data_IF_165246456619
#
_entry.id   IF_165246456619
#
_cell.length_a   1.000
_cell.length_b   1.000
_cell.length_c   1.000
_cell.angle_alpha   90.00
_cell.angle_beta   90.00
_cell.angle_gamma   90.00
#
_symmetry.space_group_name_H-M   'P 1'
#
loop_
_entity.id
_entity.type
_entity.pdbx_description
1 polymer ?
#
# COMPACT_ATOMS: atom_id res chain seq x y z
N UNK A 1 27.70 -65.59 38.88
CA UNK A 1 29.10 -64.31 38.81
C UNK A 1 28.15 -63.16 38.55
N UNK A 2 28.50 -62.19 38.93
CA UNK A 2 27.93 -60.74 38.11
C UNK A 2 29.32 -60.17 37.89
N UNK A 3 29.35 -60.05 36.04
CA UNK A 3 30.50 -59.62 35.65
C UNK A 3 30.69 -58.31 36.30
N UNK A 4 32.50 -58.14 36.79
CA UNK A 4 32.69 -56.45 37.07
C UNK A 4 32.80 -55.94 36.32
N UNK A 5 31.76 -54.53 36.80
CA UNK A 5 31.49 -53.61 36.25
C UNK A 5 32.47 -52.62 34.92
N UNK A 6 33.88 -53.36 35.17
CA UNK A 6 34.70 -52.75 34.00
C UNK A 6 34.42 -53.70 32.40
N UNK A 7 34.17 -55.10 33.34
CA UNK A 7 34.56 -56.17 32.08
C UNK A 7 33.20 -55.41 31.36
N UNK A 8 32.18 -55.72 31.95
CA UNK A 8 30.62 -54.98 31.08
C UNK A 8 31.25 -53.54 30.49
N UNK A 9 31.43 -52.33 30.87
CA UNK A 9 32.33 -51.50 30.19
C UNK A 9 33.00 -51.72 29.06
N UNK A 10 34.39 -52.54 29.46
CA UNK A 10 35.24 -53.14 28.30
C UNK A 10 34.33 -53.76 27.24
N UNK A 11 33.41 -54.68 27.04
CA UNK A 11 32.80 -55.64 26.30
C UNK A 11 31.79 -54.60 25.38
N UNK A 12 31.13 -53.00 26.02
CA UNK A 12 30.30 -52.25 25.53
C UNK A 12 31.22 -51.30 24.46
N UNK A 13 31.94 -50.79 25.03
CA UNK A 13 33.20 -50.09 24.09
C UNK A 13 33.53 -50.93 23.14
N UNK A 14 34.24 -52.03 22.64
CA UNK A 14 34.60 -53.29 22.07
C UNK A 14 33.42 -53.35 20.92
N UNK A 15 31.86 -53.32 21.74
CA UNK A 15 30.53 -53.99 20.44
C UNK A 15 30.50 -52.69 19.78
N UNK A 16 30.81 -51.43 21.00
CA UNK A 16 30.75 -50.12 20.03
C UNK A 16 31.21 -49.49 18.48
N UNK A 17 32.68 -49.86 19.33
CA UNK A 17 33.91 -49.98 17.66
C UNK A 17 33.58 -51.02 16.85
N UNK A 18 33.15 -52.01 17.03
CA UNK A 18 32.94 -52.72 15.77
C UNK A 18 31.35 -52.22 15.35
N UNK A 19 30.92 -52.25 15.49
CA UNK A 19 29.40 -51.60 15.10
C UNK A 19 29.40 -50.39 14.32
N UNK A 20 30.25 -49.41 14.77
CA UNK A 20 30.65 -48.05 14.11
C UNK A 20 32.13 -48.43 13.10
N UNK A 21 33.27 -49.28 12.93
CA UNK A 21 33.61 -49.10 11.86
C UNK A 21 33.13 -50.23 10.73
N UNK A 22 32.65 -50.83 10.70
CA UNK A 22 31.30 -51.73 10.09
C UNK A 22 30.23 -51.23 8.94
N UNK A 23 29.72 -49.52 9.62
CA UNK A 23 28.18 -49.97 9.43
C UNK A 23 28.09 -48.96 8.48
N UNK A 24 29.40 -47.88 8.00
CA UNK A 24 29.53 -46.55 7.79
C UNK A 24 30.86 -45.66 7.64
N UNK A 25 30.96 -46.86 6.25
CA UNK A 25 32.16 -46.48 5.41
C UNK A 25 32.38 -45.37 5.13
N UNK A 26 33.85 -44.36 5.98
CA UNK A 26 33.80 -43.37 5.66
C UNK A 26 34.21 -43.06 4.26
N UNK A 27 33.43 -41.34 4.01
CA UNK A 27 32.98 -41.10 2.75
C UNK A 27 33.82 -39.19 2.78
N UNK A 28 34.59 -39.65 1.62
CA UNK A 28 35.54 -38.11 1.54
C UNK A 28 34.29 -37.37 0.87
N UNK A 29 33.15 -37.23 0.37
CA UNK A 29 32.22 -36.88 -0.29
C UNK A 29 31.25 -36.40 0.93
N UNK A 30 30.91 -37.15 1.72
CA UNK A 30 30.31 -37.07 2.98
C UNK A 30 31.41 -35.78 4.06
N UNK A 31 32.44 -36.13 4.13
CA UNK A 31 33.46 -35.13 4.57
C UNK A 31 33.29 -33.51 3.95
N UNK A 32 33.37 -33.42 3.08
CA UNK A 32 33.45 -32.09 1.97
C UNK A 32 32.00 -31.72 1.91
N UNK A 33 30.96 -32.16 2.48
CA UNK A 33 29.79 -31.49 2.11
C UNK A 33 29.29 -30.98 3.27
N UNK A 34 30.01 -32.35 4.53
CA UNK A 34 29.32 -31.65 5.65
C UNK A 34 30.25 -30.11 6.11
N UNK A 35 31.84 -30.34 5.91
CA UNK A 35 32.70 -29.13 5.80
C UNK A 35 32.10 -28.00 4.95
N UNK A 36 31.34 -27.99 3.79
CA UNK A 36 30.97 -27.24 2.87
C UNK A 36 29.02 -26.45 3.72
N UNK A 37 29.16 -27.41 3.98
CA UNK A 37 27.36 -26.98 5.08
C UNK A 37 27.96 -26.13 6.03
N UNK A 38 28.85 -26.48 7.19
CA UNK A 38 29.01 -26.32 7.98
C UNK A 38 30.00 -24.67 7.53
N UNK A 39 30.37 -24.44 6.94
CA UNK A 39 31.60 -23.33 6.15
C UNK A 39 30.27 -22.32 5.78
N UNK A 40 29.20 -22.77 4.99
CA UNK A 40 27.56 -21.88 4.73
C UNK A 40 27.22 -21.45 5.82
N UNK A 41 26.98 -22.41 6.98
CA UNK A 41 26.46 -21.83 8.50
C UNK A 41 27.47 -20.84 8.93
N UNK A 42 28.47 -20.95 9.36
CA UNK A 42 29.51 -20.30 9.94
C UNK A 42 29.10 -18.95 9.29
N UNK A 43 29.49 -18.73 7.84
CA UNK A 43 29.52 -17.70 6.80
C UNK A 43 28.68 -16.89 7.71
N UNK A 44 27.33 -17.38 7.24
CA UNK A 44 25.68 -17.32 7.20
C UNK A 44 25.63 -16.23 8.46
N UNK A 45 25.76 -16.85 9.84
CA UNK A 45 25.45 -16.08 10.96
C UNK A 45 26.95 -14.79 11.15
N UNK A 46 28.20 -15.01 11.06
CA UNK A 46 28.96 -14.06 10.52
C UNK A 46 28.75 -12.78 10.11
N UNK A 47 27.96 -13.12 8.72
CA UNK A 47 27.93 -11.97 7.88
C UNK A 47 26.62 -11.46 8.34
N UNK A 48 25.55 -12.16 8.77
CA UNK A 48 24.35 -11.47 9.16
C UNK A 48 24.06 -10.51 10.29
N UNK A 49 25.31 -11.28 11.33
CA UNK A 49 24.99 -10.95 12.31
C UNK A 49 24.20 -11.29 13.75
N UNK A 50 24.08 -10.53 14.87
CA UNK A 50 22.96 -11.41 15.86
C UNK A 50 21.51 -11.12 15.27
N UNK A 51 21.39 -10.61 14.15
CA UNK A 51 19.74 -10.30 13.89
C UNK A 51 19.68 -8.79 13.51
N UNK A 52 18.41 -8.45 12.78
CA UNK A 52 18.30 -6.97 12.39
C UNK A 52 17.84 -6.25 14.03
N UNK A 53 18.72 -5.47 14.25
CA UNK A 53 18.83 -4.31 15.60
C UNK A 53 17.75 -3.65 15.62
N UNK A 54 17.38 -3.37 16.38
CA UNK A 54 15.83 -2.12 16.58
C UNK A 54 16.75 -0.75 16.30
N UNK A 55 18.16 -0.81 16.38
CA UNK A 55 18.63 0.53 15.96
C UNK A 55 18.80 0.96 14.33
N UNK A 56 19.10 -0.34 13.92
CA UNK A 56 18.45 -0.38 11.91
C UNK A 56 17.03 -0.02 11.35
N UNK A 57 16.19 -0.28 12.60
CA UNK A 57 14.78 -0.22 12.17
C UNK A 57 14.27 1.17 12.88
N UNK A 58 14.54 2.05 13.59
CA UNK A 58 14.75 3.03 14.34
C UNK A 58 15.02 4.06 12.86
N UNK A 59 15.30 4.30 11.95
CA UNK A 59 15.29 5.01 10.83
C UNK A 59 14.13 4.91 10.59
N UNK A 60 13.58 3.94 10.31
CA UNK A 60 11.89 4.00 9.79
C UNK A 60 10.85 5.19 11.08
N UNK A 61 9.60 5.39 10.63
CA UNK A 61 8.99 6.01 11.66
C UNK A 61 8.13 5.24 11.61
N UNK A 62 7.92 4.40 12.73
CA UNK A 62 6.64 3.92 14.10
C UNK A 62 5.56 4.42 13.57
N UNK A 63 4.59 3.94 13.04
CA UNK A 63 3.08 4.66 12.84
C UNK A 63 2.51 3.61 13.93
N UNK A 64 2.44 2.19 14.36
CA UNK A 64 1.80 1.07 15.30
C UNK A 64 2.59 0.67 15.58
N UNK A 65 2.52 -0.14 16.92
CA UNK A 65 3.70 -1.56 17.16
C UNK A 65 3.98 -2.36 16.06
N UNK A 66 4.82 -2.30 15.78
CA UNK A 66 5.32 -3.56 14.66
C UNK A 66 4.87 -2.64 13.45
N UNK A 67 4.53 -1.53 12.78
CA UNK A 67 4.23 -1.13 11.93
C UNK A 67 5.04 -0.07 11.62
N UNK A 68 5.62 -0.26 10.23
CA UNK A 68 6.80 1.25 10.15
C UNK A 68 6.89 1.78 8.71
N UNK A 69 6.90 2.82 8.18
CA UNK A 69 6.62 3.61 6.77
C UNK A 69 7.88 3.44 6.21
N UNK A 70 7.86 2.74 5.23
CA UNK A 70 8.89 2.36 4.46
C UNK A 70 9.10 3.13 3.51
N UNK A 71 8.13 3.78 2.87
CA UNK A 71 7.87 4.70 2.09
C UNK A 71 7.08 5.87 2.39
N UNK A 72 7.39 7.21 1.99
CA UNK A 72 6.61 8.34 2.05
C UNK A 72 6.06 9.08 3.94
N UNK A 73 5.55 9.97 3.96
CA UNK A 73 3.83 9.92 3.27
C UNK A 73 4.55 10.58 2.28
N UNK A 74 4.15 10.73 1.24
CA UNK A 74 4.18 11.36 -0.04
C UNK A 74 2.31 11.91 -0.57
N UNK A 75 2.58 13.28 -0.73
CA UNK A 75 1.82 14.27 -1.03
C UNK A 75 1.41 14.87 -1.96
N UNK A 76 0.98 15.21 -3.29
CA UNK A 76 1.24 15.93 -3.92
C UNK A 76 0.30 16.39 -5.42
N UNK A 77 0.18 17.30 -5.84
CA UNK A 77 -0.47 17.87 -7.15
C UNK A 77 -0.96 16.99 -7.93
N UNK A 78 -1.29 16.54 -8.84
CA UNK A 78 -1.43 16.01 -10.20
C UNK A 78 -1.22 16.82 -11.23
N UNK A 79 -2.74 17.41 -11.58
CA UNK A 79 -2.68 18.10 -12.33
C UNK A 79 -4.48 19.23 -11.31
N UNK A 80 -4.29 20.49 -12.35
CA UNK A 80 -5.37 21.53 -12.31
C UNK A 80 -5.69 21.67 -13.44
N UNK A 81 -6.36 20.85 -13.98
CA UNK A 81 -6.97 20.92 -15.52
C UNK A 81 -8.54 22.30 -15.56
N UNK A 82 -8.11 23.37 -16.34
CA UNK A 82 -9.35 23.97 -16.72
C UNK A 82 -9.96 23.78 -18.36
N UNK A 83 -11.04 24.08 -18.25
CA UNK A 83 -11.97 23.35 -19.49
C UNK A 83 -11.23 23.81 -20.99
N UNK A 84 -11.22 25.60 -20.49
CA UNK A 84 -11.00 26.00 -22.29
C UNK A 84 -9.27 26.98 -22.11
N UNK A 85 -8.65 26.95 -20.83
CA UNK A 85 -7.13 27.06 -20.75
C UNK A 85 -6.39 25.92 -20.90
N UNK A 86 -6.25 24.51 -20.33
CA UNK A 86 -5.69 23.93 -20.29
C UNK A 86 -5.90 22.29 -21.63
N UNK A 87 -6.69 22.76 -22.47
CA UNK A 87 -7.20 22.15 -23.93
C UNK A 87 -6.20 21.67 -24.73
N UNK A 88 -5.07 21.98 -24.28
CA UNK A 88 -3.79 21.66 -25.20
C UNK A 88 -2.69 21.22 -24.73
N UNK A 89 -3.10 20.75 -23.04
CA UNK A 89 -2.10 20.21 -22.30
C UNK A 89 -1.97 19.01 -22.92
N UNK A 90 -0.82 18.66 -22.07
CA UNK A 90 -0.48 16.67 -22.04
C UNK A 90 -0.01 16.37 -20.72
N UNK A 91 -0.78 14.86 -20.66
CA UNK A 91 -0.99 14.54 -18.87
C UNK A 91 0.32 12.55 -18.93
N UNK A 92 1.27 12.53 -18.18
CA UNK A 92 1.32 11.59 -18.32
C UNK A 92 1.03 10.32 -18.53
N UNK A 93 0.77 9.54 -19.27
CA UNK A 93 0.22 8.25 -18.92
C UNK A 93 0.58 7.69 -17.67
N UNK A 94 2.03 7.99 -17.29
CA UNK A 94 2.26 6.38 -16.19
C UNK A 94 1.43 7.04 -14.94
N UNK A 95 0.82 8.64 -14.37
CA UNK A 95 0.05 9.27 -13.73
C UNK A 95 -1.82 8.26 -13.48
N UNK A 96 -1.96 7.96 -14.68
CA UNK A 96 -3.55 7.32 -14.55
C UNK A 96 -2.85 5.99 -15.11
N UNK A 97 -1.83 5.39 -15.49
CA UNK A 97 -1.95 3.54 -15.93
C UNK A 97 -0.76 3.22 -14.78
N UNK A 98 0.43 3.82 -14.43
CA UNK A 98 1.46 2.87 -13.84
C UNK A 98 1.48 3.48 -12.63
N UNK A 99 1.10 4.71 -11.93
CA UNK A 99 0.85 5.20 -10.57
C UNK A 99 0.19 3.88 -9.73
N UNK A 100 0.56 3.57 -8.32
CA UNK A 100 -0.18 2.90 -7.66
C UNK A 100 -1.88 3.96 -7.22
N UNK A 101 -1.81 4.62 -7.33
CA UNK A 101 -2.58 5.62 -6.84
C UNK A 101 -4.07 5.77 -8.09
N UNK A 102 -3.10 5.24 -9.47
CA UNK A 102 -4.15 5.03 -10.22
C UNK A 102 -4.71 3.98 -10.10
N UNK A 103 -4.96 2.74 -9.41
CA UNK A 103 -5.54 1.27 -9.19
C UNK A 103 -6.96 1.92 -8.65
N UNK A 104 -7.01 2.68 -7.73
CA UNK A 104 -8.82 3.16 -7.28
C UNK A 104 -9.60 3.71 -8.56
N UNK A 105 -8.98 4.93 -9.21
CA UNK A 105 -9.29 5.33 -9.84
C UNK A 105 -9.99 3.96 -11.67
N UNK A 106 -9.13 3.32 -11.89
CA UNK A 106 -9.81 2.67 -12.78
C UNK A 106 -10.07 1.22 -12.47
N UNK A 107 -10.32 1.20 -10.92
CA UNK A 107 -11.46 0.19 -10.27
C UNK A 107 -12.88 0.74 -10.52
N UNK A 108 -12.44 2.05 -10.22
CA UNK A 108 -13.79 2.87 -10.23
C UNK A 108 -14.79 2.97 -11.72
N UNK A 109 -13.64 3.60 -12.56
CA UNK A 109 -13.79 2.97 -13.94
C UNK A 109 -14.39 2.21 -14.66
N UNK A 110 -14.06 1.13 -14.46
CA UNK A 110 -14.39 -0.59 -14.92
C UNK A 110 -15.85 -0.64 -14.02
N UNK A 111 -15.56 -0.50 -12.77
CA UNK A 111 -17.13 -0.62 -11.83
C UNK A 111 -18.35 0.12 -12.40
N UNK A 112 -17.77 1.17 -12.77
CA UNK A 112 -18.98 2.26 -13.17
C UNK A 112 -19.29 1.95 -14.99
N UNK A 113 -18.53 1.39 -15.33
CA UNK A 113 -18.31 0.84 -16.91
C UNK A 113 -18.33 2.41 -17.46
N UNK A 114 -17.22 3.12 -17.54
CA UNK A 114 -16.92 4.74 -18.06
C UNK A 114 -16.30 4.79 -19.41
N UNK A 115 -16.97 5.24 -20.00
CA UNK A 115 -16.55 5.27 -21.55
C UNK A 115 -15.54 6.40 -21.93
N UNK A 116 -15.54 7.68 -20.73
CA UNK A 116 -14.52 8.20 -20.65
C UNK A 116 -12.86 7.77 -20.59
N UNK A 117 -12.77 6.32 -19.95
CA UNK A 117 -11.44 6.16 -19.56
C UNK A 117 -11.02 5.38 -20.88
N UNK A 118 -9.71 6.07 -21.61
CA UNK A 118 -9.30 5.29 -22.74
C UNK A 118 -8.40 4.09 -22.40
N UNK A 119 -9.01 2.69 -23.25
CA UNK A 119 -9.01 1.41 -23.32
C UNK A 119 -7.63 1.48 -22.82
N UNK A 120 -6.71 2.24 -23.37
CA UNK A 120 -4.60 1.80 -23.18
C UNK A 120 -4.81 2.23 -21.42
N UNK A 121 -5.48 3.31 -20.69
CA UNK A 121 -5.64 3.20 -19.28
C UNK A 121 -6.07 2.07 -18.57
N UNK A 122 -7.06 1.55 -19.25
CA UNK A 122 -7.49 0.34 -18.37
C UNK A 122 -7.00 -1.42 -19.07
N UNK A 123 -5.67 -0.94 -19.33
CA UNK A 123 -5.49 -1.96 -20.32
C UNK A 123 -5.96 -2.86 -20.88
N UNK A 124 -6.60 -2.21 -21.23
CA UNK A 124 -7.70 -2.84 -22.76
C UNK A 124 -6.71 -3.00 -24.29
N UNK A 125 -5.68 -2.17 -24.25
CA UNK A 125 -5.07 -2.11 -25.11
C UNK A 125 -3.63 -0.95 -25.15
N UNK A 126 -2.73 -1.29 -25.84
CA UNK A 126 -1.49 -0.34 -25.73
C UNK A 126 -1.94 1.13 -25.75
N UNK A 127 -1.11 2.02 -25.23
CA UNK A 127 -1.28 3.62 -25.21
C UNK A 127 -0.51 3.90 -26.18
N UNK A 128 -0.93 4.84 -27.39
CA UNK A 128 -0.36 5.18 -28.31
C UNK A 128 1.11 6.48 -28.19
N UNK A 129 0.89 6.49 -27.56
CA UNK A 129 2.21 7.46 -26.71
C UNK A 129 2.33 6.82 -24.95
N UNK A 130 3.71 8.11 -24.50
CA UNK A 130 3.60 8.31 -23.58
C UNK A 130 2.56 9.61 -22.28
N UNK A 131 2.09 10.18 -23.09
CA UNK A 131 1.08 11.04 -22.80
C UNK A 131 -0.01 10.97 -23.40
N UNK A 132 -1.21 11.64 -22.34
CA UNK A 132 -2.74 11.72 -22.47
C UNK A 132 -3.23 13.24 -22.87
N UNK A 133 -4.32 13.77 -23.51
CA UNK A 133 -4.70 15.03 -23.73
C UNK A 133 -4.91 15.31 -22.89
N UNK A 134 -4.79 16.48 -22.03
CA UNK A 134 -5.40 17.07 -21.45
C UNK A 134 -7.00 17.12 -21.29
N UNK A 135 -7.30 17.56 -22.13
CA UNK A 135 -9.04 17.69 -22.22
C UNK A 135 -9.48 15.71 -22.21
N UNK A 136 -8.79 14.79 -22.82
CA UNK A 136 -8.94 13.37 -22.12
C UNK A 136 -9.04 12.93 -20.77
N UNK A 137 -7.86 13.64 -20.19
CA UNK A 137 -8.03 13.49 -18.55
C UNK A 137 -9.08 14.13 -17.92
N UNK A 138 -9.52 15.58 -18.32
CA UNK A 138 -10.06 16.15 -17.84
C UNK A 138 -11.98 15.58 -18.01
N UNK A 139 -12.50 15.14 -18.98
CA UNK A 139 -13.56 14.25 -19.28
C UNK A 139 -13.27 12.81 -18.17
N UNK A 140 -12.33 11.95 -18.39
CA UNK A 140 -11.99 11.04 -17.53
C UNK A 140 -12.80 11.38 -15.78
N UNK A 141 -11.98 12.29 -15.52
CA UNK A 141 -12.07 13.03 -14.02
C UNK A 141 -13.80 13.12 -13.89
N UNK A 142 -13.93 13.96 -15.00
CA UNK A 142 -15.68 14.41 -15.03
C UNK A 142 -16.42 13.44 -14.81
N UNK A 143 -16.55 12.66 -16.00
CA UNK A 143 -16.85 11.14 -15.60
C UNK A 143 -17.68 10.82 -14.63
N UNK A 144 -16.12 10.59 -13.60
CA UNK A 144 -15.80 9.78 -12.53
C UNK A 144 -16.55 10.44 -11.46
N UNK A 145 -16.68 11.59 -11.43
CA UNK A 145 -17.32 12.51 -10.24
C UNK A 145 -18.54 12.53 -10.61
N UNK A 146 -19.06 12.74 -12.11
CA UNK A 146 -20.84 12.04 -12.10
C UNK A 146 -20.93 10.69 -12.10
N UNK A 147 -20.06 9.84 -12.26
CA UNK A 147 -20.55 8.28 -11.77
C UNK A 147 -21.34 8.57 -10.40
N UNK A 148 -19.82 8.87 -9.11
CA UNK A 148 -19.82 8.60 -8.19
C UNK A 148 -21.05 9.53 -7.41
N UNK A 149 -21.06 10.40 -7.87
CA UNK A 149 -21.97 11.29 -7.34
C UNK A 149 -24.21 10.75 -7.87
N UNK A 150 -24.07 10.03 -9.38
CA UNK A 150 -24.82 9.67 -9.47
C UNK A 150 -25.45 8.04 -9.11
N UNK A 151 -24.72 7.77 -7.89
CA UNK A 151 -24.78 6.57 -6.93
C UNK A 151 -26.27 7.10 -5.78
N UNK A 152 -26.04 7.98 -5.54
CA UNK A 152 -26.75 9.19 -4.79
C UNK A 152 -28.90 8.34 -5.20
N UNK A 153 -28.36 7.95 -6.65
CA UNK A 153 -30.01 8.40 -6.94
C UNK A 153 -30.60 6.69 -6.39
N UNK A 154 -29.63 6.06 -6.81
CA UNK A 154 -29.40 4.09 -6.06
C UNK A 154 -30.12 4.09 -4.92
N UNK A 155 -29.31 4.92 -4.15
CA UNK A 155 -29.66 4.94 -2.63
C UNK A 155 -31.09 5.89 -2.39
N UNK A 156 -31.59 6.72 -3.00
CA UNK A 156 -32.30 7.56 -2.70
C UNK A 156 -33.50 6.77 -1.44
N UNK A 157 -33.87 5.65 -1.90
CA UNK A 157 -34.75 5.13 -1.40
C UNK A 157 -34.44 4.85 -0.24
N UNK A 158 -33.36 5.25 0.40
CA UNK A 158 -32.75 4.94 1.50
C UNK A 158 -32.61 5.96 2.89
N UNK A 159 -32.39 7.19 2.41
CA UNK A 159 -32.17 8.46 3.00
C UNK A 159 -32.54 9.52 3.25
N UNK A 160 -33.19 10.30 4.00
CA UNK A 160 -33.91 11.65 4.25
C UNK A 160 -32.34 11.97 4.69
N UNK A 161 -31.81 12.80 3.61
CA UNK A 161 -30.51 13.97 4.37
C UNK A 161 -29.75 14.23 3.30
N UNK A 162 -28.84 15.26 4.16
CA UNK A 162 -27.56 16.04 2.78
C UNK A 162 -26.46 14.36 3.02
N UNK A 163 -26.46 13.60 3.26
CA UNK A 163 -24.97 12.65 3.46
C UNK A 163 -24.46 12.37 2.28
N UNK A 164 -22.83 12.14 2.30
CA UNK A 164 -22.10 11.79 1.61
C UNK A 164 -22.33 9.89 0.96
N UNK A 165 -21.84 9.98 -0.20
CA UNK A 165 -22.69 8.88 -1.23
C UNK A 165 -20.98 7.87 -0.90
N UNK A 166 -21.37 6.93 -0.41
CA UNK A 166 -19.88 5.56 -0.75
C UNK A 166 -20.05 4.51 -1.32
N UNK A 167 -19.48 4.28 -1.93
CA UNK A 167 -19.10 2.80 -2.50
C UNK A 167 -17.90 2.29 -2.36
N UNK A 168 -18.25 0.84 -1.80
CA UNK A 168 -17.03 -0.11 -1.50
C UNK A 168 -16.44 -0.78 -2.53
N UNK A 169 -16.00 -1.11 -3.36
CA UNK A 169 -15.00 -2.46 -4.16
C UNK A 169 -13.76 -2.67 -3.34
N UNK A 170 -14.03 -3.88 -4.13
CA UNK A 170 -12.71 -5.31 -3.79
C UNK A 170 -11.71 -5.54 -5.18
N UNK A 171 -10.61 -5.02 -5.34
CA UNK A 171 -9.84 -5.31 -6.79
C UNK A 171 -9.09 -6.63 -6.26
N UNK A 172 -8.79 -7.13 -7.18
CA UNK A 172 -7.43 -7.79 -7.64
C UNK A 172 -6.89 -7.62 -8.73
N UNK A 173 -5.38 -7.43 -8.65
CA UNK A 173 -4.75 -7.12 -9.72
C UNK A 173 -3.22 -7.82 -9.80
N UNK A 174 -3.17 -8.33 -10.88
CA UNK A 174 -2.35 -9.78 -10.69
C UNK A 174 -0.64 -9.28 -11.56
N UNK A 175 0.04 -8.52 -10.89
CA UNK A 175 1.66 -8.30 -11.25
C UNK A 175 2.72 -8.90 -11.51
N UNK A 176 3.33 -8.68 -12.96
CA UNK A 176 4.10 -9.58 -13.51
C UNK A 176 5.48 -8.65 -13.72
N UNK A 177 5.66 -8.62 -12.26
CA UNK A 177 6.92 -7.52 -12.48
C UNK A 177 8.34 -8.18 -11.95
N UNK A 178 8.68 -9.50 -11.56
CA UNK A 178 9.51 -9.96 -10.93
C UNK A 178 9.55 -11.85 -11.65
N UNK A 179 11.13 -11.80 -12.19
CA UNK A 179 11.31 -13.39 -12.60
C UNK A 179 10.85 -14.52 -12.31
N UNK A 180 10.72 -14.17 -10.94
CA UNK A 180 10.10 -15.71 -10.30
C UNK A 180 8.43 -15.61 -9.90
N UNK A 181 7.75 -14.58 -10.72
CA UNK A 181 6.88 -14.94 -11.32
C UNK A 181 6.02 -15.49 -12.54
N UNK A 182 7.52 -15.63 -13.35
CA UNK A 182 7.53 -16.07 -14.54
C UNK A 182 7.86 -17.99 -14.22
N UNK A 183 9.19 -18.28 -13.46
CA UNK A 183 9.86 -19.01 -12.73
C UNK A 183 8.89 -19.99 -12.06
N UNK A 184 8.15 -19.37 -10.89
CA UNK A 184 7.89 -20.15 -9.83
C UNK A 184 5.78 -19.47 -10.00
N UNK A 185 5.11 -19.29 -10.80
CA UNK A 185 3.61 -18.51 -10.26
C UNK A 185 2.98 -19.54 -9.32
N UNK A 186 2.75 -20.49 -9.64
CA UNK A 186 1.79 -21.24 -8.36
C UNK A 186 2.45 -21.22 -7.07
N UNK A 187 3.72 -21.14 -6.60
CA UNK A 187 4.48 -21.11 -5.21
C UNK A 187 4.02 -19.33 -4.87
N UNK A 188 4.70 -18.44 -6.11
CA UNK A 188 5.08 -17.33 -5.51
C UNK A 188 4.21 -16.45 -6.06
N UNK A 189 2.82 -16.65 -6.70
CA UNK A 189 2.41 -15.29 -7.19
C UNK A 189 1.11 -14.70 -5.90
N UNK A 190 1.50 -13.20 -5.82
CA UNK A 190 1.20 -12.57 -4.57
C UNK A 190 -0.10 -11.69 -5.68
N UNK A 191 -1.16 -12.10 -5.35
CA UNK A 191 -2.21 -11.22 -6.19
C UNK A 191 -2.09 -10.15 -4.72
N UNK A 192 -2.04 -8.85 -5.59
CA UNK A 192 -2.52 -7.71 -5.33
C UNK A 192 -3.77 -7.50 -4.90
N UNK A 193 -4.84 -7.75 -3.96
CA UNK A 193 -5.75 -7.43 -3.90
C UNK A 193 -5.94 -6.34 -2.91
N UNK A 194 -7.24 -5.29 -2.99
CA UNK A 194 -7.47 -4.19 -2.28
C UNK A 194 -8.64 -4.02 -2.41
N UNK A 195 -9.01 -3.11 -1.18
CA UNK A 195 -10.02 -2.71 -0.95
C UNK A 195 -9.93 -1.08 -1.02
N UNK A 196 -11.06 -0.30 -1.91
CA UNK A 196 -11.31 0.93 -2.77
C UNK A 196 -12.60 1.43 -2.08
N UNK A 197 -12.59 2.65 -1.82
CA UNK A 197 -13.75 3.27 -1.27
C UNK A 197 -13.50 4.70 -2.60
N UNK A 198 -15.19 4.64 -2.94
CA UNK A 198 -15.32 5.62 -3.62
C UNK A 198 -16.28 6.96 -2.70
N UNK A 199 -16.19 7.85 -2.00
CA UNK A 199 -16.83 8.98 -1.68
C UNK A 199 -17.33 10.21 -1.92
N UNK A 200 -18.44 10.44 -2.58
CA UNK A 200 -18.61 11.32 -3.14
C UNK A 200 -19.34 12.47 -2.13
N UNK A 201 -18.73 13.69 -2.03
CA UNK A 201 -19.31 15.40 -1.04
C UNK A 201 -19.65 16.39 -2.14
N UNK A 202 -20.94 16.59 -1.88
CA UNK A 202 -21.91 17.60 -2.63
C UNK A 202 -21.41 19.27 -2.24
N UNK A 203 -21.17 19.79 -3.46
CA UNK A 203 -21.37 21.40 -2.62
C UNK A 203 -21.37 21.72 -1.45
N UNK A 204 -23.40 21.62 -1.26
CA UNK A 204 -24.11 21.83 0.14
C UNK A 204 -23.56 21.38 1.40
N UNK A 205 -22.90 20.47 1.48
CA UNK A 205 -22.01 19.50 2.35
C UNK A 205 -20.68 20.52 2.86
N UNK A 206 -20.18 20.15 1.76
CA UNK A 206 -18.81 20.75 1.84
C UNK A 206 -18.59 22.67 2.33
N UNK A 207 -19.83 23.68 1.94
CA UNK A 207 -20.00 24.67 2.19
C UNK A 207 -20.35 25.17 3.67
N UNK A 208 -20.63 24.00 4.62
CA UNK A 208 -20.69 23.75 6.00
C UNK A 208 -19.92 24.07 6.77
N UNK A 209 -20.31 25.43 8.04
CA UNK A 209 -18.61 25.25 8.71
C UNK A 209 -18.37 24.37 9.78
N UNK A 210 -19.00 23.28 9.65
CA UNK A 210 -18.70 22.40 11.08
C UNK A 210 -18.03 20.79 9.83
N UNK A 211 -18.12 21.33 8.54
CA UNK A 211 -18.18 19.79 7.98
C UNK A 211 -16.73 19.57 8.30
N UNK A 212 -16.53 18.17 8.38
CA UNK A 212 -15.41 17.55 8.59
C UNK A 212 -15.50 16.05 7.46
N UNK A 213 -14.88 15.69 6.94
CA UNK A 213 -14.02 14.46 5.82
C UNK A 213 -14.30 13.34 6.80
N UNK A 214 -14.24 13.58 8.37
CA UNK A 214 -13.60 12.23 8.76
C UNK A 214 -14.66 12.38 9.93
N UNK A 215 -16.08 13.06 9.32
CA UNK A 215 -16.98 12.70 11.02
C UNK A 215 -17.36 11.80 10.90
N UNK A 216 -17.90 11.44 12.39
CA UNK A 216 -18.61 10.33 12.69
C UNK A 216 -20.17 10.10 12.10
N UNK A 217 -21.03 10.95 11.61
CA UNK A 217 -21.89 10.71 10.92
C UNK A 217 -22.21 10.54 9.87
N UNK A 218 -22.60 9.41 9.13
CA UNK A 218 -22.44 8.70 7.85
C UNK A 218 -21.19 8.28 7.68
N UNK A 219 -21.60 7.96 6.07
CA UNK A 219 -20.38 7.22 5.38
C UNK A 219 -18.77 8.61 5.43
N UNK A 220 -17.88 7.24 6.17
CA UNK A 220 -16.21 8.08 6.32
C UNK A 220 -15.66 7.20 5.84
N UNK A 221 -14.12 8.30 4.59
CA UNK A 221 -13.48 7.50 4.20
C UNK A 221 -12.66 6.60 5.10
N UNK A 222 -12.25 5.15 4.63
CA UNK A 222 -11.46 3.99 5.46
C UNK A 222 -9.93 4.97 5.99
N UNK A 223 -9.56 6.41 5.67
CA UNK A 223 -8.46 6.57 6.16
C UNK A 223 -8.56 7.00 7.25
N UNK A 224 -10.00 7.86 7.80
CA UNK A 224 -10.21 8.27 8.94
C UNK A 224 -9.41 7.71 10.64
N UNK A 225 -9.49 6.89 10.03
CA UNK A 225 -9.18 5.43 10.84
C UNK A 225 -7.18 4.90 11.23
N UNK A 226 -7.01 5.43 10.43
CA UNK A 226 -5.39 5.20 10.05
C UNK A 226 -4.54 6.22 10.46
N UNK A 227 -4.01 5.84 11.35
CA UNK A 227 -2.62 6.43 12.05
C UNK A 227 -1.97 7.43 11.18
N UNK A 228 -1.66 6.92 9.79
CA UNK A 228 -0.68 7.44 8.72
C UNK A 228 -0.94 8.16 8.34
N UNK A 229 -2.42 9.11 8.54
CA UNK A 229 -3.00 10.12 7.99
C UNK A 229 -2.43 11.68 8.54
N UNK A 230 -1.63 11.17 9.65
CA UNK A 230 -0.88 12.10 10.79
C UNK A 230 0.27 12.54 10.22
N UNK A 231 0.65 13.27 9.15
CA UNK A 231 1.80 13.82 8.47
C UNK A 231 2.75 14.08 9.42
N UNK A 232 2.48 14.92 10.01
CA UNK A 232 3.19 15.74 11.51
C UNK A 232 4.12 14.84 12.37
N UNK A 233 3.33 13.83 12.43
CA UNK A 233 3.48 11.97 13.48
C UNK A 233 4.57 10.87 12.12
N UNK A 234 4.01 11.27 10.89
CA UNK A 234 4.31 9.65 10.11
C UNK A 234 5.60 10.31 9.52
N UNK A 235 5.84 11.82 9.36
CA UNK A 235 6.83 11.80 8.27
C UNK A 235 7.98 11.85 8.86
N UNK A 236 9.42 11.53 7.89
CA UNK A 236 10.45 11.59 8.66
C UNK A 236 11.33 12.43 7.06
N UNK A 237 12.40 13.78 6.93
CA UNK A 237 12.32 14.40 5.90
C UNK A 237 13.60 13.16 5.34
N UNK A 238 13.66 12.17 5.85
CA UNK A 238 14.81 11.06 4.98
C UNK A 238 13.96 10.21 4.06
N UNK A 239 12.48 10.43 4.42
CA UNK A 239 11.66 9.12 3.74
C UNK A 239 10.45 9.76 2.62
N UNK A 240 10.42 11.39 2.98
CA UNK A 240 9.44 12.02 1.98
C UNK A 240 10.38 13.62 2.04
N UNK A 241 9.30 14.47 1.31
CA UNK A 241 9.98 16.06 1.19
C UNK A 241 9.26 16.42 1.84
N UNK A 242 9.75 18.22 2.35
CA UNK A 242 9.38 19.14 2.91
C UNK A 242 7.72 19.28 2.77
N UNK A 243 7.24 19.62 1.71
CA UNK A 243 6.23 19.86 0.90
C UNK A 243 5.08 18.52 1.37
N UNK A 244 5.15 17.43 1.55
CA UNK A 244 4.41 16.58 1.94
C UNK A 244 4.40 16.55 3.75
N UNK A 245 5.72 16.66 4.37
CA UNK A 245 5.81 16.68 5.75
C UNK A 245 4.48 17.96 6.36
N UNK A 246 4.34 19.27 5.36
CA UNK A 246 3.48 20.12 5.85
C UNK A 246 2.25 20.27 5.54
N UNK A 247 1.65 18.67 5.06
CA UNK A 247 0.67 18.89 4.91
C UNK A 247 -0.28 18.26 6.59
N UNK A 248 0.30 18.08 7.22
CA UNK A 248 -0.07 18.10 9.11
C UNK A 248 -1.25 16.68 9.03
N UNK A 249 -2.64 16.84 8.94
CA UNK A 249 -3.51 15.78 9.01
C UNK A 249 -3.96 15.62 7.30
N UNK A 250 -4.25 14.84 6.94
CA UNK A 250 -4.60 14.56 5.12
C UNK A 250 -5.88 15.10 5.24
N UNK A 251 -7.11 14.89 6.31
CA UNK A 251 -8.27 15.43 5.65
C UNK A 251 -8.18 17.10 6.40
N UNK A 252 -7.58 17.75 6.95
CA UNK A 252 -7.74 19.14 6.67
C UNK A 252 -7.02 19.93 5.88
N UNK A 253 -5.78 18.96 5.05
CA UNK A 253 -5.31 19.09 3.83
C UNK A 253 -6.00 19.28 2.91
N UNK A 254 -7.42 18.31 2.61
CA UNK A 254 -8.10 18.38 1.62
C UNK A 254 -9.24 19.01 1.65
N UNK A 255 -9.61 19.50 3.11
CA UNK A 255 -10.92 20.66 3.03
C UNK A 255 -10.13 22.02 2.98
N UNK A 256 -8.77 21.81 3.42
CA UNK A 256 -8.29 23.63 2.97
C UNK A 256 -7.78 23.71 1.55
N UNK A 257 -7.86 22.87 0.71
CA UNK A 257 -7.88 23.21 -0.79
C UNK A 257 -8.80 22.99 -1.14
N UNK A 258 -10.41 22.02 -0.62
CA UNK A 258 -11.76 22.43 -1.20
C UNK A 258 -12.01 24.16 -1.21
N UNK A 259 -12.01 24.67 0.43
CA UNK A 259 -12.15 26.01 0.64
C UNK A 259 -11.43 26.97 -0.74
N UNK A 260 -10.20 26.77 -0.39
CA UNK A 260 -9.92 27.62 -1.84
C UNK A 260 -9.68 27.65 -2.79
N UNK A 261 -10.16 26.19 -3.26
CA UNK A 261 -11.06 26.58 -4.67
C UNK A 261 -12.54 27.23 -4.46
N UNK A 262 -13.46 27.08 -3.48
CA UNK A 262 -14.43 27.49 -2.78
C UNK A 262 -14.60 29.21 -3.05
N UNK A 263 -13.39 29.67 -2.34
CA UNK A 263 -12.82 30.68 -2.27
C UNK A 263 -12.36 31.54 -3.91
N UNK A 264 -12.04 31.11 -4.85
CA UNK A 264 -11.31 31.59 -5.84
C UNK A 264 -12.61 31.04 -7.39
N UNK A 265 -13.81 30.62 -6.81
CA UNK A 265 -14.69 30.63 -7.66
C UNK A 265 -16.24 30.79 -6.74
N UNK A 266 -16.38 32.23 -6.62
CA UNK A 266 -17.17 32.23 -5.32
C UNK A 266 -19.03 31.85 -6.04
N UNK A 267 -18.61 32.27 -7.00
CA UNK A 267 -20.09 31.88 -8.19
C UNK A 267 -20.52 30.40 -8.41
N UNK A 268 -19.82 29.51 -8.31
CA UNK A 268 -19.82 28.18 -8.66
C UNK A 268 -20.01 27.56 -7.59
N UNK A 269 -20.18 26.24 -7.85
CA UNK A 269 -20.38 24.95 -6.87
C UNK A 269 -18.76 24.00 -6.78
N UNK A 270 -18.63 23.79 -5.69
CA UNK A 270 -17.44 22.62 -5.64
C UNK A 270 -17.58 21.63 -5.22
N UNK A 271 -17.58 20.51 -5.90
CA UNK A 271 -17.48 18.50 -5.38
C UNK A 271 -16.19 18.27 -4.93
N UNK A 272 -16.55 17.51 -4.09
CA UNK A 272 -15.23 16.80 -3.52
C UNK A 272 -15.77 15.20 -3.90
N UNK A 273 -14.79 14.26 -4.61
CA UNK A 273 -14.07 12.95 -4.38
C UNK A 273 -13.49 12.15 -3.82
N UNK A 274 -13.37 11.63 -3.30
CA UNK A 274 -12.45 10.79 -2.55
C UNK A 274 -12.29 9.37 -3.15
N UNK A 275 -11.10 9.14 -3.22
CA UNK A 275 -10.99 7.94 -3.76
C UNK A 275 -9.74 7.13 -2.95
N UNK A 276 -9.79 6.36 -2.43
CA UNK A 276 -9.06 5.66 -0.98
C UNK A 276 -8.77 4.32 -1.55
N UNK A 277 -7.64 3.90 -1.63
CA UNK A 277 -6.75 2.38 -1.78
C UNK A 277 -6.40 1.51 -0.62
N UNK A 278 -6.63 0.60 -0.44
CA UNK A 278 -5.83 -0.02 1.30
C UNK A 278 -5.49 -1.49 0.58
N UNK A 279 -4.58 -1.65 0.11
CA UNK A 279 -4.00 -3.31 0.01
C UNK A 279 -4.19 -3.99 1.35
N UNK A 280 -4.45 -5.37 0.92
CA UNK A 280 -4.50 -5.89 2.15
C UNK A 280 -2.87 -6.30 2.31
N UNK A 281 -2.88 -6.93 3.23
CA UNK A 281 -1.31 -7.06 3.69
C UNK A 281 -0.40 -8.13 3.08
N UNK A 282 0.17 -7.86 1.81
CA UNK A 282 1.11 -9.10 1.18
C UNK A 282 2.09 -9.70 2.44
N UNK A 283 1.44 -11.10 2.21
CA UNK A 283 1.93 -11.63 3.59
C UNK A 283 3.53 -12.84 2.78
N UNK A 284 4.56 -12.75 2.84
CA UNK A 284 5.34 -13.15 2.77
C UNK A 284 5.43 -15.07 3.07
N UNK A 285 4.82 -15.73 2.82
CA UNK A 285 4.67 -17.43 3.88
C UNK A 285 6.07 -18.00 3.34
N UNK A 286 7.07 -17.71 4.50
CA UNK A 286 8.43 -18.77 4.47
C UNK A 286 9.07 -18.58 5.27
N UNK A 287 8.55 -17.44 6.44
CA UNK A 287 9.47 -17.33 7.82
C UNK A 287 8.68 -17.57 8.98
N UNK A 288 9.41 -17.76 10.36
CA UNK A 288 8.83 -18.16 11.80
C UNK A 288 8.58 -16.60 11.78
N UNK A 289 9.04 -15.35 11.08
CA UNK A 289 8.54 -14.28 11.32
C UNK A 289 7.58 -13.57 10.47
N UNK A 290 6.69 -13.00 11.45
CA UNK A 290 5.41 -11.97 9.77
C UNK A 290 5.91 -10.95 9.76
N UNK A 291 6.24 -11.15 8.53
CA UNK A 291 6.48 -10.07 7.64
C UNK A 291 5.46 -9.58 6.29
N UNK A 292 4.95 -8.24 6.04
CA UNK A 292 4.24 -8.08 5.00
C UNK A 292 4.46 -6.67 5.18
N UNK A 293 4.09 -6.05 4.03
CA UNK A 293 3.82 -4.96 3.27
C UNK A 293 2.42 -4.44 2.87
N UNK A 294 2.27 -3.72 3.32
CA UNK A 294 0.93 -3.13 2.48
C UNK A 294 0.73 -1.30 2.04
N UNK A 295 0.56 -1.22 0.36
CA UNK A 295 0.57 0.03 0.11
C UNK A 295 -1.19 0.45 0.36
N UNK A 296 -0.94 1.80 0.83
CA UNK A 296 -1.84 2.94 0.96
C UNK A 296 -2.08 4.20 -0.17
N UNK A 297 -3.10 4.46 -0.51
CA UNK A 297 -3.48 5.71 -1.86
C UNK A 297 -4.76 6.41 -1.47
N UNK A 298 -4.44 7.38 -1.74
CA UNK A 298 -5.78 8.10 -1.68
C UNK A 298 -5.62 9.42 -2.98
N UNK A 299 -6.94 9.42 -3.42
CA UNK A 299 -6.29 10.16 -4.43
C UNK A 299 -8.15 11.21 -4.39
N UNK A 300 -7.94 12.90 -4.36
CA UNK A 300 -8.79 13.54 -4.31
C UNK A 300 -9.68 14.06 -5.34
N UNK A 301 -10.31 14.15 -5.93
CA UNK A 301 -10.94 15.13 -7.30
C UNK A 301 -11.84 16.19 -6.84
N UNK A 302 -11.35 17.31 -6.77
CA UNK A 302 -11.92 18.74 -6.37
C UNK A 302 -12.74 18.95 -7.76
N UNK A 303 -14.14 19.04 -8.00
CA UNK A 303 -14.32 19.64 -9.01
C UNK A 303 -15.53 21.42 -8.67
N UNK A 304 -15.09 21.85 -9.52
CA UNK A 304 -15.67 23.32 -9.91
C UNK A 304 -17.09 23.19 -11.63
N UNK A 305 -18.09 23.30 -10.75
CA UNK A 305 -19.32 23.07 -11.61
C UNK A 305 -19.81 24.81 -11.53
N UNK A 306 -20.42 24.93 -12.31
CA UNK A 306 -21.18 26.24 -13.07
C UNK A 306 -22.35 25.74 -13.90
N UNK A 307 -23.66 26.01 -12.59
CA UNK A 307 -25.01 25.99 -12.99
C UNK A 307 -25.89 27.60 -13.25
N UNK A 308 -25.62 27.73 -14.57
CA UNK A 308 -26.43 28.84 -14.92
C UNK A 308 -27.65 29.30 -14.40
N UNK A 309 -28.56 27.99 -14.31
CA UNK A 309 -30.00 27.29 -13.98
C UNK A 309 -30.12 26.06 -13.44
N UNK A 310 -30.44 26.31 -12.00
CA UNK A 310 -30.78 25.02 -11.66
C UNK A 310 -32.00 24.19 -11.75
N UNK A 311 -32.63 24.94 -12.24
CA UNK A 311 -34.15 24.36 -12.45
C UNK A 311 -33.66 23.51 -13.80
N UNK A 312 -32.66 23.53 -14.40
CA UNK A 312 -31.96 23.08 -16.10
C UNK A 312 -31.69 21.61 -16.18
N UNK A 313 -30.82 21.41 -14.79
CA UNK A 313 -29.79 21.15 -14.84
C UNK A 313 -28.93 21.01 -15.54
N UNK A 314 -28.18 22.29 -16.68
CA UNK A 314 -27.40 22.78 -16.95
C UNK A 314 -26.12 22.82 -16.54
N UNK A 315 -25.47 21.76 -16.04
CA UNK A 315 -24.32 22.07 -15.05
C UNK A 315 -23.22 22.07 -15.93
N UNK A 316 -21.87 23.08 -16.17
CA UNK A 316 -20.90 22.66 -16.47
C UNK A 316 -19.81 22.83 -15.99
N UNK A 317 -18.83 21.41 -16.34
CA UNK A 317 -17.79 21.84 -15.08
C UNK A 317 -17.13 23.03 -15.91
N UNK A 318 -16.13 22.92 -15.46
CA UNK A 318 -14.97 24.75 -15.27
C UNK A 318 -13.60 24.14 -15.05
N UNK A 319 -13.42 23.19 -14.31
CA UNK A 319 -12.45 22.91 -13.47
C UNK A 319 -12.32 21.58 -12.53
N UNK A 320 -11.43 20.91 -12.91
CA UNK A 320 -10.82 19.28 -12.15
C UNK A 320 -9.32 19.39 -11.39
N UNK A 321 -8.98 19.40 -10.32
CA UNK A 321 -8.51 19.07 -9.40
C UNK A 321 -7.80 17.93 -8.82
N UNK A 322 -6.70 17.27 -9.20
CA UNK A 322 -6.55 15.99 -9.09
C UNK A 322 -5.19 16.49 -7.56
N UNK A 323 -4.91 15.51 -6.78
CA UNK A 323 -4.30 15.77 -5.20
C UNK A 323 -4.38 14.14 -5.19
N UNK A 324 -3.04 13.81 -4.73
CA UNK A 324 -2.40 12.59 -4.43
C UNK A 324 -1.93 12.55 -3.24
N UNK A 325 -2.52 11.28 -1.97
CA UNK A 325 -1.62 10.88 -1.00
C UNK A 325 -1.19 9.43 -1.28
N UNK A 326 -0.05 8.93 -0.61
CA UNK A 326 0.42 7.70 -0.68
C UNK A 326 1.58 7.09 0.03
N UNK A 327 1.83 6.01 0.29
CA UNK A 327 2.49 5.36 0.91
C UNK A 327 3.06 3.92 1.01
N UNK A 328 3.77 3.01 1.73
CA UNK A 328 4.05 1.85 1.80
C UNK A 328 4.30 1.63 3.25
N UNK A 329 3.43 0.48 4.10
CA UNK A 329 3.11 0.18 5.88
C UNK A 329 4.23 -1.07 5.48
N UNK A 330 5.20 -1.15 6.20
CA UNK A 330 5.58 -2.60 6.84
C UNK A 330 5.68 -2.85 8.27
N UNK A 331 5.21 -4.28 7.68
CA UNK A 331 4.54 -4.73 9.06
C UNK A 331 5.49 -5.90 9.47
N UNK A 332 5.64 -5.71 10.57
CA UNK A 332 6.90 -7.21 11.10
C UNK A 332 7.20 -6.73 12.49
N UNK A 333 6.91 -8.73 12.96
CA UNK A 333 7.38 -8.54 14.44
C UNK A 333 8.69 -9.28 14.58
N UNK A 334 9.80 -8.75 13.77
CA UNK A 334 11.25 -8.79 13.98
C UNK A 334 11.75 -8.51 15.30
N UNK A 335 11.35 -7.33 15.50
CA UNK A 335 11.70 -6.43 17.11
C UNK A 335 11.49 -7.22 17.75
N UNK A 336 10.41 -8.01 18.41
CA UNK A 336 10.42 -8.84 19.64
C UNK A 336 10.96 -10.08 19.60
N UNK A 337 10.89 -10.73 18.73
CA UNK A 337 11.80 -12.02 17.74
C UNK A 337 13.05 -11.60 18.09
N UNK A 338 13.79 -10.42 18.39
CA UNK A 338 15.26 -10.33 17.95
C UNK A 338 15.58 -10.99 19.02
N UNK A 339 15.39 -10.80 20.53
CA UNK A 339 16.06 -11.80 21.35
C UNK A 339 15.95 -12.98 21.62
N UNK A 340 14.74 -13.79 20.93
CA UNK A 340 14.77 -14.82 20.75
C UNK A 340 15.65 -15.88 19.83
N UNK A 341 16.26 -14.58 18.27
CA UNK A 341 16.48 -15.41 17.35
C UNK A 341 18.05 -15.06 18.04
N UNK A 342 18.37 -14.03 18.67
CA UNK A 342 19.80 -13.95 19.13
C UNK A 342 20.05 -14.74 20.01
N UNK A 343 19.48 -14.88 21.10
CA UNK A 343 19.86 -16.41 21.76
C UNK A 343 19.62 -17.49 21.27
N UNK A 344 18.76 -18.17 20.24
CA UNK A 344 19.01 -19.23 19.50
C UNK A 344 20.44 -19.88 19.09
N UNK A 345 20.54 -18.50 17.93
CA UNK A 345 22.19 -18.12 17.52
C UNK A 345 23.52 -18.27 18.52
N UNK A 346 23.24 -17.50 19.82
CA UNK A 346 24.27 -16.96 20.55
C UNK A 346 24.71 -18.57 21.13
N UNK A 347 23.71 -19.89 21.13
CA UNK A 347 23.23 -21.16 21.98
C UNK A 347 24.06 -21.71 21.09
N UNK A 348 23.60 -21.51 19.74
CA UNK A 348 24.19 -22.74 18.94
C UNK A 348 25.31 -22.45 18.52
N UNK A 349 26.38 -20.91 18.53
CA UNK A 349 27.42 -20.84 18.51
C UNK A 349 28.17 -21.57 19.77
N UNK A 350 27.46 -21.33 20.57
CA UNK A 350 28.27 -21.71 22.37
C UNK A 350 28.97 -23.36 22.39
N UNK A 351 27.32 -24.02 22.13
CA UNK A 351 27.05 -25.51 21.31
C UNK A 351 28.28 -25.63 20.34
N UNK A 352 28.76 -24.94 19.37
CA UNK A 352 29.37 -25.04 17.71
C UNK A 352 31.25 -25.21 18.70
N UNK A 353 30.97 -23.85 19.61
CA UNK A 353 32.82 -23.88 19.75
C UNK A 353 33.14 -24.37 21.07
N UNK A 354 32.58 -24.45 21.85
CA UNK A 354 32.63 -24.89 23.07
C UNK A 354 32.23 -26.61 23.39
#
# INVERSE_FOLDING_TARGET
MPLSMDEWLRDLRAARTRVFDHAISFSWLRLAGSMLSYAMLCSDVLRSGPGITSARLRQYTTIESGMLLLKGPWSYPLFQIHRNQTANASVPVWAYKYDTTSIVMRTFAEFYNLSAFPPCVLYRSRCPGGVLPARDVFDMIDAMVNASAAQKDMHRHAQRGLQPVATTTRSRAHYLINLHNYIFPEILDVDSRRTNQAIYYHSRLLKRSVFNVCSTRGPRPTFCSDLWTNYRRSCVLSQSDEVSCAVGNVWKDVLRRARQLQAQYPAATVDLTVLTSLEDLARNTGGLTFEGYRHFDMTTLLRVVDCQDPQLDQCTTLVVDDHRYEGLLFLSNVTPWFGVIASLRVTAQAYYFG
#
